data_IF_737102211412
#
_entry.id   IF_737102211412
#
_cell.length_a   1.000
_cell.length_b   1.000
_cell.length_c   1.000
_cell.angle_alpha   90.00
_cell.angle_beta   90.00
_cell.angle_gamma   90.00
#
_symmetry.space_group_name_H-M   'P 1'
#
loop_
_entity.id
_entity.type
_entity.pdbx_description
1 polymer ?
#
# COMPACT_ATOMS: atom_id res chain seq x y z
N UNK A 1 6.05 -30.34 -40.30
CA UNK A 1 5.22 -29.07 -39.55
C UNK A 1 6.18 -28.57 -38.18
N UNK A 2 7.05 -27.80 -38.08
CA UNK A 2 7.69 -27.58 -37.05
C UNK A 2 6.61 -26.26 -36.38
N UNK A 3 6.23 -26.68 -35.14
CA UNK A 3 5.11 -25.90 -34.52
C UNK A 3 6.27 -24.61 -33.66
N UNK A 4 6.10 -23.16 -33.69
CA UNK A 4 6.74 -21.95 -33.01
C UNK A 4 6.98 -22.17 -32.01
N UNK A 5 8.15 -21.80 -30.97
CA UNK A 5 8.01 -21.46 -29.89
C UNK A 5 7.40 -20.20 -29.46
N UNK A 6 6.64 -19.97 -28.50
CA UNK A 6 5.99 -18.50 -27.97
C UNK A 6 7.14 -17.83 -27.56
N UNK A 7 8.13 -16.69 -28.39
CA UNK A 7 8.74 -15.51 -27.56
C UNK A 7 7.36 -14.34 -27.61
N UNK A 8 7.00 -13.57 -25.75
CA UNK A 8 6.45 -12.75 -25.40
C UNK A 8 6.34 -13.13 -24.18
N UNK A 9 6.36 -12.63 -23.00
CA UNK A 9 7.11 -11.29 -22.61
C UNK A 9 7.79 -10.75 -21.42
N UNK A 10 8.67 -10.84 -21.35
CA UNK A 10 9.72 -10.27 -19.99
C UNK A 10 9.24 -9.03 -19.40
N UNK A 11 8.72 -8.24 -19.91
CA UNK A 11 8.49 -7.13 -19.33
C UNK A 11 6.81 -6.74 -19.29
N UNK A 12 6.24 -7.52 -19.77
CA UNK A 12 4.29 -7.42 -19.25
C UNK A 12 4.27 -7.61 -17.84
N UNK A 13 4.89 -8.22 -16.93
CA UNK A 13 4.34 -7.72 -15.67
C UNK A 13 5.14 -6.60 -14.76
N UNK A 14 6.55 -5.90 -15.34
CA UNK A 14 7.30 -5.10 -14.16
C UNK A 14 6.18 -3.70 -13.95
N UNK A 15 5.26 -3.10 -14.92
CA UNK A 15 4.85 -1.80 -14.96
C UNK A 15 3.47 -2.20 -14.41
N UNK A 16 2.64 -3.04 -14.56
CA UNK A 16 1.17 -3.95 -13.76
C UNK A 16 1.56 -3.66 -12.26
N UNK A 17 2.79 -4.64 -11.84
CA UNK A 17 3.28 -4.76 -10.19
C UNK A 17 3.59 -2.96 -9.90
N UNK A 18 4.47 -2.42 -10.93
CA UNK A 18 4.83 -1.03 -10.22
C UNK A 18 3.19 0.08 -10.10
N UNK A 19 2.24 -0.50 -10.96
CA UNK A 19 0.64 0.74 -10.78
C UNK A 19 0.39 -0.36 -9.71
N UNK A 20 -0.27 -1.60 -9.30
CA UNK A 20 -0.67 -2.17 -7.94
C UNK A 20 0.38 -1.62 -6.96
N UNK A 21 1.95 -1.39 -6.47
CA UNK A 21 2.65 -1.04 -5.44
C UNK A 21 2.17 0.27 -5.34
N UNK A 22 1.57 1.26 -6.41
CA UNK A 22 1.39 2.93 -6.34
C UNK A 22 0.19 2.93 -5.45
N UNK A 23 -1.11 1.70 -6.23
CA UNK A 23 -1.81 1.95 -5.27
C UNK A 23 -2.07 1.49 -3.61
N UNK A 24 -1.06 0.45 -3.74
CA UNK A 24 -1.62 -0.07 -1.91
C UNK A 24 -0.66 1.00 -1.07
N UNK A 25 0.57 1.60 -1.55
CA UNK A 25 1.68 2.81 -1.30
C UNK A 25 0.67 3.77 -0.99
N UNK A 26 -0.89 4.16 -1.65
CA UNK A 26 -1.59 5.49 -1.44
C UNK A 26 -2.61 5.00 -0.18
N UNK A 27 -3.28 3.64 -0.34
CA UNK A 27 -3.67 3.32 0.67
C UNK A 27 -3.07 3.16 2.13
N UNK A 28 -1.94 2.74 2.59
CA UNK A 28 -1.00 2.57 3.73
C UNK A 28 -0.53 4.53 3.91
N UNK A 29 -0.24 4.90 3.15
CA UNK A 29 -0.63 6.43 3.71
C UNK A 29 -1.79 6.89 4.28
N UNK A 30 -2.79 6.78 3.52
CA UNK A 30 -4.00 7.12 4.12
C UNK A 30 -4.67 6.70 5.93
N UNK A 31 -4.09 5.11 5.85
CA UNK A 31 -4.34 4.12 7.30
C UNK A 31 -3.12 5.02 7.93
N UNK A 32 -1.83 5.40 7.63
CA UNK A 32 -0.95 6.32 8.56
C UNK A 32 -1.42 7.24 9.15
N UNK A 33 -2.39 8.34 8.39
CA UNK A 33 -2.79 9.54 8.73
C UNK A 33 -3.77 9.19 9.44
N UNK A 34 -4.59 8.56 9.02
CA UNK A 34 -5.96 8.20 10.23
C UNK A 34 -5.56 8.25 11.29
N UNK A 35 -4.63 6.98 11.64
CA UNK A 35 -4.02 6.39 12.32
C UNK A 35 -3.72 7.25 13.23
N UNK A 36 -2.85 8.34 12.88
CA UNK A 36 -2.32 9.04 13.99
C UNK A 36 -3.15 9.51 14.72
N UNK A 37 -4.41 10.25 13.61
CA UNK A 37 -5.14 11.09 14.79
C UNK A 37 -5.86 10.09 15.93
N UNK A 38 -6.05 8.88 15.20
CA UNK A 38 -6.66 7.74 16.74
C UNK A 38 -5.81 7.98 18.05
N UNK A 39 -4.67 7.42 17.25
CA UNK A 39 -3.33 7.63 18.75
C UNK A 39 -3.56 8.75 19.36
N UNK A 40 -3.42 10.12 18.84
CA UNK A 40 -3.52 11.12 19.76
C UNK A 40 -4.65 11.28 20.37
N UNK A 41 -5.91 11.28 19.91
CA UNK A 41 -6.74 10.95 20.79
C UNK A 41 -7.29 9.91 22.08
N UNK A 42 -6.60 9.16 21.93
CA UNK A 42 -6.34 7.97 22.90
C UNK A 42 -5.09 8.73 23.78
N UNK A 43 -4.05 8.75 23.71
CA UNK A 43 -2.90 9.68 24.31
C UNK A 43 -3.58 10.91 25.25
N UNK A 44 -4.26 11.46 24.47
CA UNK A 44 -5.64 12.93 25.08
C UNK A 44 -5.96 12.42 26.05
N UNK A 45 -6.93 11.37 26.36
CA UNK A 45 -7.90 10.43 26.76
C UNK A 45 -7.01 10.36 27.73
N UNK A 46 -6.15 8.89 28.13
CA UNK A 46 -5.33 8.14 29.28
C UNK A 46 -4.46 9.80 29.65
N UNK A 47 -3.96 10.89 29.40
CA UNK A 47 -3.65 12.12 29.91
C UNK A 47 -4.70 12.40 31.28
N UNK A 48 -5.83 13.02 30.06
CA UNK A 48 -6.62 13.67 30.88
C UNK A 48 -7.43 12.68 32.48
N UNK A 49 -7.28 11.63 31.71
CA UNK A 49 -8.01 10.61 33.03
C UNK A 49 -6.72 10.39 33.87
N UNK A 50 -5.36 10.78 33.70
CA UNK A 50 -4.68 10.40 34.69
C UNK A 50 -4.08 11.92 35.43
N UNK A 51 -4.39 13.08 35.17
CA UNK A 51 -4.27 13.93 35.28
C UNK A 51 -5.17 15.07 36.46
#
# INVERSE_FOLDING_TARGET
MSRRPNGRQRGQGMVEYALILVLVSIVVIVILLTMGNQIQNVFSNVVAALG
#
